data_IF_709057238517
#
_entry.id   IF_709057238517
#
_cell.length_a   1.000
_cell.length_b   1.000
_cell.length_c   1.000
_cell.angle_alpha   90.00
_cell.angle_beta   90.00
_cell.angle_gamma   90.00
#
_symmetry.space_group_name_H-M   'P 1'
#
loop_
_entity.id
_entity.type
_entity.pdbx_description
1 polymer ?
#
# COMPACT_ATOMS: atom_id res chain seq x y z
N UNK A 1 0.67 9.12 23.24
CA UNK A 1 -0.31 10.51 23.58
C UNK A 1 0.79 11.66 24.17
N UNK A 2 1.32 11.89 25.22
CA UNK A 2 1.92 12.97 25.53
C UNK A 2 2.61 13.60 24.48
N UNK A 3 3.68 13.13 23.40
CA UNK A 3 4.73 13.17 22.48
C UNK A 3 3.30 14.00 21.21
N UNK A 4 2.11 13.26 20.75
CA UNK A 4 1.76 14.09 19.94
C UNK A 4 0.88 15.24 20.47
N UNK A 5 0.70 15.36 21.87
CA UNK A 5 -0.11 16.87 22.49
C UNK A 5 1.50 18.25 22.12
N UNK A 6 2.34 17.08 22.75
CA UNK A 6 3.31 18.44 22.34
C UNK A 6 3.57 18.73 20.74
N UNK A 7 3.40 17.77 20.00
CA UNK A 7 3.48 18.30 18.83
C UNK A 7 2.20 18.95 18.20
N UNK A 8 1.09 18.71 18.38
CA UNK A 8 0.42 19.59 18.30
C UNK A 8 0.21 21.25 18.86
N UNK A 9 0.59 21.20 20.33
CA UNK A 9 1.02 22.83 20.61
C UNK A 9 1.81 23.11 20.46
N UNK A 10 3.00 22.78 19.49
CA UNK A 10 3.82 23.32 18.82
C UNK A 10 3.02 24.08 17.30
N UNK A 11 2.34 23.28 16.79
CA UNK A 11 1.61 23.71 15.70
C UNK A 11 0.84 25.09 14.97
N UNK A 12 0.44 25.40 16.28
CA UNK A 12 -0.68 26.57 16.55
C UNK A 12 -1.66 26.43 16.12
N UNK A 13 -2.23 24.88 15.96
CA UNK A 13 -3.29 24.70 16.00
C UNK A 13 -4.69 25.88 16.91
N UNK A 14 -6.13 26.22 16.02
CA UNK A 14 -6.42 27.05 16.89
C UNK A 14 -7.64 26.22 18.05
N UNK A 15 -7.71 27.32 19.10
CA UNK A 15 -9.04 26.55 20.42
C UNK A 15 -10.04 25.88 20.07
N UNK A 16 -10.79 25.99 19.28
CA UNK A 16 -11.47 25.37 18.64
C UNK A 16 -11.60 24.24 18.68
N UNK A 17 -10.79 24.02 17.86
CA UNK A 17 -10.46 22.27 17.50
C UNK A 17 -9.73 21.37 18.61
N UNK A 18 -9.77 21.99 19.52
CA UNK A 18 -8.88 21.05 20.77
C UNK A 18 -10.36 21.00 21.94
N UNK A 19 -11.62 21.67 21.62
CA UNK A 19 -12.37 21.24 22.41
C UNK A 19 -12.97 20.02 21.36
N UNK A 20 -13.47 19.81 20.18
CA UNK A 20 -13.78 19.10 19.88
C UNK A 20 -12.90 17.46 19.73
N UNK A 21 -12.03 17.58 19.97
CA UNK A 21 -11.40 16.56 20.54
C UNK A 21 -10.90 16.06 21.97
N UNK A 22 -11.42 17.24 22.69
CA UNK A 22 -11.30 16.98 24.21
C UNK A 22 -13.38 16.10 24.38
N UNK A 23 -13.60 16.54 24.06
CA UNK A 23 -15.55 16.29 24.10
C UNK A 23 -15.27 15.00 23.56
N UNK A 24 -14.61 14.92 22.09
CA UNK A 24 -15.20 13.66 21.53
C UNK A 24 -13.84 11.86 22.43
N UNK A 25 -12.89 12.22 22.92
CA UNK A 25 -11.93 11.66 23.79
C UNK A 25 -13.16 11.66 25.36
N UNK A 26 -13.71 12.20 25.82
CA UNK A 26 -14.42 12.14 26.86
C UNK A 26 -15.79 11.76 26.93
N UNK A 27 -16.48 11.55 26.07
CA UNK A 27 -17.86 11.15 25.61
C UNK A 27 -17.35 9.74 24.94
N UNK A 28 -16.04 8.67 24.54
CA UNK A 28 -15.68 7.67 23.96
C UNK A 28 -15.38 6.97 25.39
N UNK A 29 -14.61 7.50 26.68
CA UNK A 29 -14.08 7.31 28.17
C UNK A 29 -15.76 6.75 28.55
N UNK A 30 -16.93 7.86 28.20
CA UNK A 30 -17.77 7.95 28.96
C UNK A 30 -18.74 6.30 29.00
N UNK A 31 -18.40 6.43 27.62
CA UNK A 31 -19.57 5.38 26.80
C UNK A 31 -19.10 3.58 27.23
N UNK A 32 -17.39 4.04 26.88
CA UNK A 32 -16.60 2.62 27.65
C UNK A 32 -17.24 2.28 28.94
N UNK A 33 -17.37 3.10 29.94
CA UNK A 33 -17.56 3.42 31.18
C UNK A 33 -19.32 2.99 31.36
N UNK A 34 -20.08 3.48 30.66
CA UNK A 34 -21.47 3.29 31.21
C UNK A 34 -21.25 1.74 30.50
N UNK A 35 -20.90 1.21 29.14
CA UNK A 35 -20.60 -0.09 28.49
C UNK A 35 -20.35 -1.14 29.73
N UNK A 36 -19.35 -0.64 30.00
CA UNK A 36 -18.79 -1.66 31.46
C UNK A 36 -19.69 -1.68 32.35
N UNK A 37 -20.33 -0.74 33.18
CA UNK A 37 -21.58 -0.65 34.40
C UNK A 37 -22.49 -1.18 33.64
N UNK A 38 -23.02 -1.53 32.72
CA UNK A 38 -24.26 -2.37 31.83
C UNK A 38 -23.63 -4.06 32.11
N UNK A 39 -22.84 -4.23 31.70
CA UNK A 39 -22.15 -5.72 31.79
C UNK A 39 -21.75 -6.15 33.13
N UNK A 40 -21.47 -5.14 33.90
CA UNK A 40 -21.11 -5.32 35.31
C UNK A 40 -22.52 -6.05 35.85
N UNK A 41 -23.57 -5.42 35.42
CA UNK A 41 -25.26 -5.55 35.87
C UNK A 41 -25.66 -6.71 35.80
N UNK A 42 -25.39 -6.85 34.23
CA UNK A 42 -26.01 -8.34 33.47
C UNK A 42 -25.35 -9.37 34.16
N UNK A 43 -24.06 -9.40 34.10
CA UNK A 43 -23.52 -11.06 34.88
C UNK A 43 -23.37 -11.12 36.30
N UNK A 44 -24.12 -11.80 36.59
CA UNK A 44 -24.25 -12.35 37.86
C UNK A 44 -23.12 -13.66 38.02
N UNK A 45 -21.70 -13.33 38.37
CA UNK A 45 -20.66 -13.54 38.47
C UNK A 45 -19.83 -13.32 39.65
N UNK A 46 -19.65 -14.49 40.78
CA UNK A 46 -18.84 -14.14 42.08
C UNK A 46 -18.42 -12.65 42.67
N UNK A 47 -18.79 -12.93 43.64
CA UNK A 47 -18.61 -11.20 44.85
C UNK A 47 -17.21 -10.72 44.76
N UNK A 48 -16.02 -11.49 44.40
CA UNK A 48 -14.62 -10.95 44.64
C UNK A 48 -14.20 -10.07 43.17
N UNK A 49 -14.32 -10.64 42.13
CA UNK A 49 -14.60 -10.15 40.76
C UNK A 49 -15.03 -8.57 40.90
N UNK A 50 -16.25 -8.20 41.34
CA UNK A 50 -16.82 -7.13 41.20
C UNK A 50 -16.18 -6.15 41.94
N UNK A 51 -15.78 -6.56 43.17
CA UNK A 51 -14.90 -5.59 43.76
C UNK A 51 -13.50 -4.98 43.97
N UNK A 52 -12.62 -5.64 42.85
CA UNK A 52 -11.66 -5.67 42.24
C UNK A 52 -12.09 -5.03 41.12
N UNK A 53 -12.49 -4.71 40.19
CA UNK A 53 -13.32 -3.76 39.21
C UNK A 53 -13.65 -2.40 39.36
N UNK A 54 -14.43 -2.59 40.67
CA UNK A 54 -15.16 -0.99 41.13
C UNK A 54 -13.69 -0.38 41.51
N UNK A 55 -12.90 -1.04 42.27
CA UNK A 55 -11.24 -0.11 43.00
C UNK A 55 -10.38 -0.04 41.43
N UNK A 56 -10.31 -0.21 40.80
CA UNK A 56 -10.01 -0.28 39.64
C UNK A 56 -10.43 0.61 38.82
N UNK A 57 -11.93 0.78 38.84
CA UNK A 57 -12.59 2.27 37.73
C UNK A 57 -12.25 3.35 38.63
N UNK A 58 -12.62 3.31 40.23
CA UNK A 58 -12.38 4.53 40.53
C UNK A 58 -10.65 5.20 40.47
N UNK A 59 -9.91 4.27 40.52
CA UNK A 59 -8.61 4.42 40.72
C UNK A 59 -8.48 5.10 39.10
N UNK A 60 -8.77 4.53 38.03
CA UNK A 60 -8.76 5.11 36.97
C UNK A 60 -9.32 6.65 36.58
N UNK A 61 -10.47 6.82 37.21
CA UNK A 61 -11.26 8.28 37.38
C UNK A 61 -10.48 9.14 38.40
N UNK A 62 -9.83 8.55 39.86
CA UNK A 62 -8.72 9.82 40.40
C UNK A 62 -7.74 10.31 39.08
N UNK A 63 -7.20 9.27 38.32
CA UNK A 63 -6.27 9.66 37.44
C UNK A 63 -6.37 10.46 36.83
N UNK A 64 -7.56 10.17 36.22
CA UNK A 64 -7.97 11.07 35.13
C UNK A 64 -8.43 12.45 35.52
N UNK A 65 -8.50 12.81 36.74
CA UNK A 65 -8.98 13.81 37.04
C UNK A 65 -7.53 14.73 37.34
N UNK A 66 -7.82 14.01 38.46
CA UNK A 66 -5.19 14.44 38.53
C UNK A 66 -4.76 15.06 37.25
N UNK A 67 -4.90 14.39 36.10
CA UNK A 67 -4.16 14.68 34.83
C UNK A 67 -4.73 16.01 34.29
N UNK A 68 -6.08 16.49 34.17
CA UNK A 68 -7.17 17.32 34.02
C UNK A 68 -6.78 18.32 34.40
N UNK A 69 -6.58 18.48 36.00
CA UNK A 69 -6.15 19.50 36.69
C UNK A 69 -5.04 20.08 37.22
N UNK A 70 -3.94 19.14 36.31
CA UNK A 70 -2.64 19.22 36.10
C UNK A 70 -1.91 20.46 34.71
N UNK A 71 -3.36 19.94 33.92
CA UNK A 71 -3.22 20.08 32.61
C UNK A 71 -3.49 21.81 31.75
N UNK A 72 -4.41 22.35 32.52
CA UNK A 72 -5.21 23.96 32.31
C UNK A 72 -5.54 24.30 33.13
N UNK A 73 -5.19 25.72 33.57
CA UNK A 73 -6.15 25.98 35.04
C UNK A 73 -7.16 26.89 33.96
N UNK A 74 -7.66 26.82 33.38
CA UNK A 74 -8.33 27.53 31.88
C UNK A 74 -9.91 26.57 32.05
N UNK A 75 -9.31 25.09 31.80
CA UNK A 75 -10.37 24.11 31.64
C UNK A 75 -11.08 23.35 33.13
N UNK A 76 -9.76 23.76 34.09
CA UNK A 76 -10.41 23.09 35.38
C UNK A 76 -11.65 23.80 35.99
N UNK A 77 -11.88 25.50 35.42
CA UNK A 77 -12.58 26.28 35.97
C UNK A 77 -14.37 25.88 35.53
N UNK A 78 -14.35 25.21 34.20
CA UNK A 78 -15.48 24.94 33.34
C UNK A 78 -15.79 23.62 33.80
N UNK A 79 -15.17 22.78 34.08
CA UNK A 79 -15.29 21.43 34.60
C UNK A 79 -15.73 21.20 35.90
N UNK A 80 -15.53 22.20 36.91
CA UNK A 80 -16.13 22.31 38.24
C UNK A 80 -17.32 22.87 38.00
N UNK A 81 -17.85 23.70 37.03
CA UNK A 81 -19.08 23.99 37.00
C UNK A 81 -20.74 23.12 36.18
N UNK A 82 -19.51 22.32 35.71
CA UNK A 82 -20.20 21.12 35.09
C UNK A 82 -20.86 19.71 36.00
N UNK A 83 -19.61 19.63 36.74
CA UNK A 83 -19.89 18.24 37.46
C UNK A 83 -20.47 18.47 38.99
N UNK A 84 -21.39 17.74 39.72
CA UNK A 84 -21.89 17.68 40.56
C UNK A 84 -20.83 17.15 41.66
N UNK A 85 -20.35 18.32 42.79
CA UNK A 85 -19.47 17.92 44.08
C UNK A 85 -20.15 16.44 44.84
N UNK A 86 -19.25 15.52 44.22
CA UNK A 86 -19.79 14.07 45.23
C UNK A 86 -19.90 14.25 46.43
N UNK A 87 -21.25 13.87 46.42
CA UNK A 87 -21.86 14.24 48.10
C UNK A 87 -22.89 15.10 48.43
N UNK A 88 -23.25 15.86 47.33
CA UNK A 88 -24.61 16.75 47.43
C UNK A 88 -25.66 16.28 46.67
N UNK A 89 -27.10 16.28 47.21
CA UNK A 89 -28.25 16.13 46.04
C UNK A 89 -27.97 17.06 44.89
N UNK A 90 -28.34 17.27 43.32
CA UNK A 90 -28.14 17.95 42.73
C UNK A 90 -29.76 19.02 42.72
N UNK A 91 -29.63 20.21 42.63
CA UNK A 91 -30.95 21.11 42.60
C UNK A 91 -31.71 20.76 41.65
N UNK A 92 -33.11 20.70 42.10
CA UNK A 92 -34.31 20.65 40.58
C UNK A 92 -34.12 21.98 39.32
N UNK A 93 -33.01 22.61 39.58
CA UNK A 93 -32.68 24.21 38.99
C UNK A 93 -31.44 23.49 37.93
N UNK A 94 -30.76 22.51 38.43
CA UNK A 94 -29.33 21.87 37.73
C UNK A 94 -30.43 21.19 36.36
N UNK A 95 -30.88 20.26 37.14
CA UNK A 95 -31.54 19.41 36.31
C UNK A 95 -32.13 19.84 35.18
N UNK A 96 -32.71 21.14 35.30
CA UNK A 96 -33.15 21.96 33.89
C UNK A 96 -32.89 22.06 33.09
N UNK A 97 -31.16 22.74 33.56
CA UNK A 97 -30.33 23.41 32.45
C UNK A 97 -29.72 22.32 31.77
N UNK A 98 -29.56 21.05 32.34
CA UNK A 98 -28.87 19.57 31.48
C UNK A 98 -29.70 18.68 30.24
N UNK A 99 -30.68 19.01 30.70
CA UNK A 99 -32.37 18.01 30.05
C UNK A 99 -32.19 18.14 28.10
N UNK A 100 -31.63 19.58 27.61
CA UNK A 100 -31.74 19.79 26.29
C UNK A 100 -30.50 18.73 26.32
N UNK A 101 -29.17 18.95 26.79
CA UNK A 101 -28.04 18.20 26.19
C UNK A 101 -27.85 16.79 26.27
N UNK A 102 -28.95 16.31 27.03
CA UNK A 102 -29.03 14.58 27.49
C UNK A 102 -30.22 14.49 26.11
N UNK A 103 -30.51 15.13 26.16
CA UNK A 103 -31.89 14.77 25.12
C UNK A 103 -31.09 14.75 23.80
N UNK A 104 -30.08 16.02 22.97
CA UNK A 104 -28.92 15.88 21.72
C UNK A 104 -28.20 14.88 22.02
N UNK A 105 -27.45 14.64 23.42
CA UNK A 105 -26.75 13.08 23.49
C UNK A 105 -27.46 11.62 23.74
N UNK A 106 -28.33 11.62 23.85
CA UNK A 106 -28.97 10.53 23.39
C UNK A 106 -29.38 10.22 21.52
N UNK A 107 -29.92 11.10 21.31
CA UNK A 107 -30.44 11.40 19.97
C UNK A 107 -29.17 11.08 19.04
N UNK A 108 -27.75 11.71 19.64
CA UNK A 108 -27.07 11.21 18.73
C UNK A 108 -26.27 9.76 18.99
N UNK A 109 -25.86 9.08 20.16
CA UNK A 109 -26.30 8.19 20.12
C UNK A 109 -27.30 7.30 19.54
N UNK A 110 -28.48 7.18 19.63
CA UNK A 110 -29.43 6.40 18.70
C UNK A 110 -29.06 6.69 17.06
N UNK A 111 -28.19 7.74 16.59
CA UNK A 111 -27.67 7.98 15.29
C UNK A 111 -26.73 7.09 15.23
N UNK A 112 -25.75 7.05 15.92
CA UNK A 112 -24.37 6.23 15.83
C UNK A 112 -24.85 4.79 16.26
N UNK A 113 -26.14 4.25 17.00
CA UNK A 113 -26.67 3.12 16.44
C UNK A 113 -27.09 2.73 15.49
N UNK A 114 -27.39 3.19 15.17
CA UNK A 114 -28.42 3.22 13.57
C UNK A 114 -27.07 3.08 12.61
N UNK A 115 -26.31 3.77 12.21
CA UNK A 115 -25.17 3.76 11.40
C UNK A 115 -24.01 2.58 11.53
N UNK A 116 -24.10 2.32 12.82
CA UNK A 116 -23.24 0.46 13.42
C UNK A 116 -24.65 -0.28 12.97
N UNK A 117 -25.82 -0.38 12.99
CA UNK A 117 -26.45 -1.31 12.34
C UNK A 117 -26.34 -1.58 11.13
N UNK A 118 -26.73 -0.46 10.29
CA UNK A 118 -26.19 -0.47 9.27
C UNK A 118 -24.86 -0.86 8.38
N UNK A 119 -24.13 -0.50 9.26
CA UNK A 119 -22.57 -1.05 8.81
C UNK A 119 -22.58 -2.81 9.37
N UNK A 120 -22.96 -3.01 10.24
CA UNK A 120 -23.46 -4.10 10.49
C UNK A 120 -23.85 -5.13 9.55
N UNK A 121 -25.11 -4.62 9.40
CA UNK A 121 -25.98 -4.79 7.77
C UNK A 121 -25.24 -5.40 6.31
N UNK A 122 -24.77 -4.30 6.26
CA UNK A 122 -23.46 -4.14 4.57
C UNK A 122 -22.13 -5.31 5.00
N UNK A 123 -22.07 -5.46 6.20
CA UNK A 123 -20.98 -6.40 6.95
C UNK A 123 -21.36 -7.86 6.40
N UNK A 124 -22.70 -8.40 7.36
CA UNK A 124 -23.40 -9.88 7.34
C UNK A 124 -23.60 -9.72 5.71
N UNK A 125 -23.03 -10.71 4.53
CA UNK A 125 -23.14 -11.38 3.60
C UNK A 125 -22.00 -11.05 2.54
N UNK A 126 -20.49 -10.10 3.46
CA UNK A 126 -19.55 -9.69 2.11
C UNK A 126 -18.82 -11.36 2.44
N UNK A 127 -18.75 -11.64 0.86
CA UNK A 127 -18.22 -12.75 0.70
C UNK A 127 -16.76 -12.57 0.52
N UNK A 128 -15.33 -13.06 0.93
CA UNK A 128 -14.03 -12.59 0.96
C UNK A 128 -13.32 -13.96 -0.34
N UNK A 129 -12.39 -13.74 -0.63
CA UNK A 129 -11.83 -14.95 -1.28
C UNK A 129 -11.10 -15.29 -0.33
N UNK A 130 -11.10 -16.97 -0.64
CA UNK A 130 -10.20 -17.95 0.81
C UNK A 130 -8.96 -17.79 0.79
N UNK A 131 -9.03 -17.32 2.42
CA UNK A 131 -7.54 -17.13 2.67
C UNK A 131 -7.37 -18.28 4.02
N UNK A 132 -5.63 -18.62 3.71
CA UNK A 132 -5.42 -19.59 5.01
C UNK A 132 -5.31 -19.42 6.72
N UNK A 133 -5.93 -20.52 6.95
CA UNK A 133 -5.81 -19.89 8.20
C UNK A 133 -4.16 -20.46 9.27
N UNK A 134 -3.30 -19.31 9.29
CA UNK A 134 -2.62 -19.42 10.44
C UNK A 134 -2.33 -18.95 11.38
N UNK A 135 -1.41 -20.39 12.33
CA UNK A 135 -1.50 -19.60 13.86
C UNK A 135 -0.72 -18.21 13.82
N UNK A 136 -1.19 -17.82 15.59
CA UNK A 136 -0.47 -16.59 15.70
C UNK A 136 0.99 -15.98 15.39
N UNK A 137 1.60 -17.31 15.93
CA UNK A 137 3.27 -16.52 15.44
C UNK A 137 3.73 -17.58 14.12
N UNK A 138 2.74 -17.75 12.98
CA UNK A 138 3.25 -17.99 11.44
C UNK A 138 2.53 -16.95 11.12
N UNK A 139 1.80 -15.99 11.50
CA UNK A 139 1.03 -14.70 10.92
C UNK A 139 1.65 -13.47 10.76
N UNK A 140 2.57 -13.17 9.54
CA UNK A 140 3.15 -11.64 10.02
C UNK A 140 1.76 -10.31 9.43
N UNK A 141 2.66 -9.42 9.99
CA UNK A 141 1.79 -8.00 9.82
C UNK A 141 2.78 -7.56 8.77
N UNK A 142 2.27 -7.53 7.34
CA UNK A 142 3.21 -7.05 6.19
C UNK A 142 2.13 -5.34 5.87
N UNK A 143 3.39 -4.62 5.50
CA UNK A 143 3.27 -3.53 4.42
C UNK A 143 3.52 -3.67 3.03
N UNK A 144 2.31 -3.22 2.08
CA UNK A 144 2.94 -2.73 0.51
C UNK A 144 2.67 -1.56 0.29
N UNK A 145 3.49 -1.04 0.07
CA UNK A 145 3.16 0.25 -0.45
C UNK A 145 3.17 0.39 -1.99
N UNK A 146 2.51 1.32 -3.15
CA UNK A 146 1.87 0.85 -3.76
C UNK A 146 0.98 -0.28 -4.07
N UNK A 147 0.32 -0.66 -2.84
CA UNK A 147 -0.66 -2.00 -3.01
C UNK A 147 -1.93 -2.20 -3.82
N UNK A 148 -1.85 -1.04 -4.18
CA UNK A 148 -3.48 -0.44 -4.42
C UNK A 148 -3.06 -0.65 -6.54
N UNK A 149 -1.70 -0.77 -7.00
CA UNK A 149 -0.94 -0.52 -8.17
C UNK A 149 -1.08 -1.98 -8.85
N UNK A 150 -0.71 -2.12 -10.31
CA UNK A 150 -0.34 -3.28 -10.74
C UNK A 150 0.23 -4.34 -10.29
N UNK A 151 1.46 -4.17 -10.06
CA UNK A 151 2.05 -5.32 -9.37
C UNK A 151 1.85 -5.79 -7.66
N UNK A 152 1.42 -4.56 -7.11
CA UNK A 152 0.85 -4.74 -5.65
C UNK A 152 -0.25 -4.99 -5.60
N UNK A 153 -1.68 -5.23 -6.45
CA UNK A 153 -2.47 -5.56 -5.64
C UNK A 153 -2.75 -7.51 -6.32
N UNK A 154 -1.66 -7.84 -6.58
CA UNK A 154 -1.44 -9.13 -7.30
C UNK A 154 -0.50 -9.47 -5.90
N UNK A 155 0.07 -8.66 -5.47
CA UNK A 155 1.07 -9.16 -4.13
C UNK A 155 0.42 -9.19 -2.79
N UNK A 156 -0.70 -8.22 -2.80
CA UNK A 156 -1.85 -7.95 -2.06
C UNK A 156 -2.59 -9.54 -1.71
N UNK A 157 -3.06 -9.89 -3.17
CA UNK A 157 -3.78 -11.28 -3.47
C UNK A 157 -3.45 -12.55 -2.79
N UNK A 158 -1.77 -12.70 -3.05
CA UNK A 158 -0.84 -13.49 -2.28
C UNK A 158 -0.99 -13.60 -1.23
N UNK A 159 -0.48 -12.42 -0.67
CA UNK A 159 -0.40 -12.65 0.85
C UNK A 159 -1.55 -12.39 1.53
N UNK A 160 -2.61 -11.91 1.58
CA UNK A 160 -4.24 -12.30 2.07
C UNK A 160 -4.31 -13.91 1.87
N UNK A 161 -4.31 -14.53 0.69
CA UNK A 161 -4.58 -15.73 0.22
C UNK A 161 -3.70 -16.69 1.29
N UNK A 162 -2.78 -16.36 1.53
CA UNK A 162 -1.35 -17.21 2.32
C UNK A 162 -1.84 -17.02 3.72
N UNK A 163 -2.74 -16.42 4.07
CA UNK A 163 -3.14 -15.79 5.70
C UNK A 163 -2.79 -14.87 6.49
N UNK A 164 -1.78 -13.78 5.87
CA UNK A 164 -0.46 -12.44 6.19
C UNK A 164 -2.07 -12.07 7.05
N UNK A 165 -1.55 -10.60 7.40
CA UNK A 165 -2.52 -9.53 8.24
C UNK A 165 -1.51 -8.73 7.14
N UNK A 166 -2.14 -7.96 6.55
CA UNK A 166 -2.06 -6.67 4.99
C UNK A 166 -2.29 -5.87 5.20
N UNK A 167 -1.49 -4.30 5.40
CA UNK A 167 -1.37 -3.14 5.24
C UNK A 167 -0.96 -2.36 4.21
N UNK A 168 -2.14 -1.67 3.18
CA UNK A 168 -2.11 -1.14 2.18
C UNK A 168 -1.51 0.28 2.34
N UNK A 169 -0.55 0.58 1.56
CA UNK A 169 -0.14 2.44 2.13
C UNK A 169 -0.46 3.02 0.19
N UNK A 170 -0.96 3.23 -0.50
CA UNK A 170 -1.16 3.88 -1.65
C UNK A 170 -1.70 5.55 -1.75
N UNK A 171 -0.98 6.13 -2.90
CA UNK A 171 -2.05 7.44 -3.11
C UNK A 171 -3.04 7.63 -3.97
N UNK A 172 -3.19 6.83 -5.05
CA UNK A 172 -4.16 6.54 -5.97
C UNK A 172 -3.33 7.13 -7.33
N UNK A 173 -1.87 7.93 -7.37
CA UNK A 173 -1.65 8.32 -8.41
C UNK A 173 -1.67 7.02 -9.45
N UNK A 174 -1.12 6.05 -9.63
CA UNK A 174 -1.66 4.75 -11.22
C UNK A 174 -2.30 3.62 -10.25
N UNK A 175 -2.85 3.88 -8.78
CA UNK A 175 -3.14 2.58 -8.44
C UNK A 175 -4.81 2.74 -8.13
N UNK A 176 -5.24 1.50 -8.25
CA UNK A 176 -6.90 2.24 -7.95
C UNK A 176 -7.38 1.12 -7.18
N UNK A 177 -8.24 1.86 -5.76
CA UNK A 177 -9.52 1.28 -4.83
C UNK A 177 -10.06 0.06 -5.70
N UNK A 178 -10.18 -0.43 -6.56
CA UNK A 178 -10.90 -1.18 -7.43
C UNK A 178 -9.88 -2.21 -7.22
N UNK A 179 -8.68 -2.40 -7.56
CA UNK A 179 -7.71 -3.47 -7.58
C UNK A 179 -7.50 -4.45 -6.17
N UNK A 180 -8.19 -3.48 -4.93
CA UNK A 180 -7.85 -4.13 -3.19
C UNK A 180 -9.78 -4.08 -2.97
N UNK A 181 -10.59 -4.13 -3.65
CA UNK A 181 -11.61 -3.55 -2.92
C UNK A 181 -12.26 -4.67 -3.00
N UNK A 182 -12.09 -6.31 -3.32
CA UNK A 182 -12.47 -7.25 -2.97
C UNK A 182 -12.01 -7.70 -1.45
N UNK A 183 -10.57 -7.33 -0.99
CA UNK A 183 -9.96 -7.39 0.50
C UNK A 183 -10.97 -6.05 1.54
N UNK A 184 -11.42 -5.13 0.95
CA UNK A 184 -11.85 -3.87 2.01
C UNK A 184 -13.10 -4.70 3.07
N UNK A 185 -12.61 -4.66 4.24
CA UNK A 185 -14.30 -4.77 5.06
C UNK A 185 -12.92 -6.40 6.18
N UNK A 186 -11.94 -7.26 5.29
CA UNK A 186 -11.72 -8.14 6.25
C UNK A 186 -10.78 -8.00 7.14
N UNK A 187 -11.22 -8.77 7.88
CA UNK A 187 -10.06 -8.31 9.43
C UNK A 187 -8.48 -8.13 9.21
N UNK A 188 -7.49 -9.51 8.33
CA UNK A 188 -6.37 -8.78 7.81
C UNK A 188 -5.93 -8.18 6.70
N UNK A 189 -7.16 -7.40 6.45
CA UNK A 189 -6.41 -5.98 5.59
C UNK A 189 -7.28 -4.68 5.90
N UNK A 190 -5.79 -3.86 5.60
CA UNK A 190 -5.73 -2.79 5.91
C UNK A 190 -5.68 -2.07 4.59
N UNK A 191 -6.24 -0.48 4.49
CA UNK A 191 -6.20 -0.10 3.40
C UNK A 191 -5.86 2.02 3.69
N UNK A 192 -4.62 2.06 3.46
CA UNK A 192 -4.10 3.42 3.92
C UNK A 192 -4.12 4.13 2.88
N UNK A 193 -4.87 5.17 2.84
CA UNK A 193 -4.21 6.22 1.43
C UNK A 193 -3.52 7.23 2.00
N UNK A 194 -1.82 7.13 1.43
CA UNK A 194 -0.62 7.35 2.30
C UNK A 194 0.27 7.53 0.71
N UNK A 195 0.81 8.70 0.91
CA UNK A 195 2.12 8.82 -0.19
C UNK A 195 3.54 8.63 0.71
N UNK A 196 4.07 8.13 0.29
CA UNK A 196 5.33 7.89 0.64
C UNK A 196 6.63 8.52 0.71
N UNK A 197 6.38 10.01 -0.14
CA UNK A 197 7.44 10.75 0.55
C UNK A 197 6.86 11.54 1.88
N UNK A 198 6.01 11.45 2.27
CA UNK A 198 5.67 11.50 3.87
C UNK A 198 6.18 10.22 5.09
N UNK A 199 6.57 10.29 6.17
CA UNK A 199 6.84 9.41 7.03
C UNK A 199 5.54 8.47 7.71
N UNK A 200 5.50 7.15 7.72
CA UNK A 200 4.68 6.43 7.98
C UNK A 200 4.91 6.12 9.20
N UNK A 201 4.11 5.72 10.25
CA UNK A 201 4.42 5.03 11.25
C UNK A 201 3.19 4.37 11.90
N UNK A 202 4.00 2.51 11.42
CA UNK A 202 3.06 1.23 11.46
C UNK A 202 3.78 0.22 12.26
N UNK A 203 3.03 -0.73 12.68
CA UNK A 203 4.06 -2.06 13.19
C UNK A 203 3.84 -3.20 12.01
N UNK A 204 5.28 -3.27 12.12
CA UNK A 204 5.16 -4.37 10.66
C UNK A 204 6.01 -5.61 11.33
N UNK A 205 6.20 -6.44 10.35
CA UNK A 205 7.64 -7.46 10.85
C UNK A 205 7.99 -7.42 9.19
N UNK A 206 7.74 -6.97 8.26
CA UNK A 206 7.95 -6.95 6.92
C UNK A 206 7.33 -6.12 5.79
N UNK A 207 8.09 -5.29 4.79
CA UNK A 207 7.76 -4.19 3.98
C UNK A 207 8.05 -4.74 2.96
N UNK A 208 7.10 -4.57 1.64
CA UNK A 208 7.50 -4.38 0.48
C UNK A 208 7.17 -3.20 -0.13
N UNK A 209 7.84 -2.51 -0.77
CA UNK A 209 8.18 -1.12 -0.97
C UNK A 209 8.27 -1.35 -2.12
N UNK A 210 7.19 -0.68 -2.63
CA UNK A 210 6.98 -1.07 -4.61
C UNK A 210 6.27 0.33 -4.79
N UNK A 211 5.68 1.10 -4.01
CA UNK A 211 5.29 2.84 -4.85
C UNK A 211 6.40 3.66 -5.33
N UNK A 212 6.29 3.50 -6.79
CA UNK A 212 6.67 3.89 -8.06
C UNK A 212 6.02 4.27 -8.76
N UNK A 213 5.73 5.73 -9.57
CA UNK A 213 5.09 5.91 -10.80
C UNK A 213 6.50 5.16 -11.93
N UNK A 214 6.11 3.95 -12.65
CA UNK A 214 7.08 3.11 -13.13
C UNK A 214 6.74 3.23 -14.36
N UNK A 215 5.95 3.87 -15.59
CA UNK A 215 5.83 3.79 -17.16
C UNK A 215 6.31 5.13 -17.37
N UNK A 216 6.66 4.92 -18.72
CA UNK A 216 7.33 6.23 -19.42
C UNK A 216 6.49 7.83 -19.30
N UNK A 217 5.36 7.32 -19.57
CA UNK A 217 3.83 8.81 -19.24
C UNK A 217 4.19 9.36 -17.85
N UNK A 218 3.65 8.08 -17.28
CA UNK A 218 3.70 8.60 -15.89
C UNK A 218 4.73 9.23 -14.81
N UNK A 219 6.12 8.70 -15.13
CA UNK A 219 7.16 9.35 -14.39
C UNK A 219 7.61 10.36 -15.02
N UNK A 220 7.01 10.47 -16.24
CA UNK A 220 7.59 12.09 -17.16
C UNK A 220 6.20 13.16 -16.47
N UNK A 221 5.41 13.09 -16.01
CA UNK A 221 4.44 13.87 -15.86
C UNK A 221 4.85 14.77 -15.35
N UNK A 222 5.66 14.36 -13.82
CA UNK A 222 6.19 14.91 -13.13
C UNK A 222 7.84 14.70 -12.56
N UNK A 223 8.75 14.60 -13.11
CA UNK A 223 10.07 14.07 -12.73
C UNK A 223 10.58 14.46 -11.16
N UNK A 224 10.12 15.74 -10.89
CA UNK A 224 10.69 15.98 -9.65
C UNK A 224 10.04 15.09 -8.67
N UNK A 225 8.82 14.93 -8.54
CA UNK A 225 7.87 14.06 -7.96
C UNK A 225 8.31 12.45 -7.79
N UNK A 226 8.67 12.01 -9.17
CA UNK A 226 8.90 10.52 -9.14
C UNK A 226 10.12 10.30 -8.76
N UNK A 227 11.32 11.69 -8.89
CA UNK A 227 12.99 11.49 -7.98
C UNK A 227 12.15 11.21 -6.40
N UNK A 228 11.55 12.07 -5.63
CA UNK A 228 11.15 12.04 -4.12
C UNK A 228 10.75 11.03 -3.90
N UNK A 229 9.70 10.65 -4.52
CA UNK A 229 8.89 9.01 -4.33
C UNK A 229 10.01 8.04 -4.45
N UNK A 230 10.98 7.66 -5.23
CA UNK A 230 11.99 6.80 -5.16
C UNK A 230 13.39 6.71 -4.36
N UNK A 231 13.61 8.64 -3.79
CA UNK A 231 14.56 8.78 -2.70
C UNK A 231 13.95 9.04 -1.46
N UNK A 232 13.31 9.85 -1.38
CA UNK A 232 12.79 10.17 0.14
C UNK A 232 11.80 9.17 0.20
N UNK A 233 10.58 8.55 -0.45
CA UNK A 233 9.84 7.26 -0.05
C UNK A 233 10.86 6.15 0.18
N UNK A 234 11.93 5.97 -0.19
CA UNK A 234 12.81 4.89 0.01
C UNK A 234 13.41 5.29 1.43
N UNK A 235 14.18 6.36 1.66
CA UNK A 235 14.40 6.70 2.92
C UNK A 235 12.97 6.65 4.61
N UNK A 236 12.26 7.00 4.20
CA UNK A 236 11.15 6.77 4.55
C UNK A 236 10.78 5.52 5.03
N UNK A 237 10.87 4.46 4.46
CA UNK A 237 10.69 2.91 4.51
C UNK A 237 11.64 2.47 5.30
N UNK A 238 12.75 2.68 4.44
CA UNK A 238 13.97 1.89 4.96
C UNK A 238 14.22 2.43 6.93
N UNK A 239 13.88 3.96 7.16
CA UNK A 239 13.67 4.40 8.35
C UNK A 239 12.72 3.75 8.97
N UNK A 240 11.89 3.32 8.44
CA UNK A 240 10.60 2.47 9.49
C UNK A 240 11.23 0.82 9.77
N UNK A 241 11.85 0.37 8.46
CA UNK A 241 11.85 -0.96 8.82
C UNK A 241 13.41 -0.68 9.62
N UNK A 242 13.86 0.38 10.16
CA UNK A 242 14.90 0.30 11.07
C UNK A 242 14.20 0.73 12.91
N UNK A 243 12.99 1.34 11.96
CA UNK A 243 12.25 1.70 13.86
C UNK A 243 11.79 0.06 14.33
N UNK A 244 10.85 -0.25 13.38
CA UNK A 244 10.65 -1.72 13.78
C UNK A 244 11.14 -2.95 13.59
N UNK A 245 12.19 -2.89 13.56
CA UNK A 245 13.03 -4.08 13.38
C UNK A 245 12.30 -4.72 11.89
N UNK A 246 11.68 -4.96 10.74
CA UNK A 246 11.13 -5.19 9.67
C UNK A 246 12.58 -5.63 8.56
N UNK A 247 11.95 -6.80 7.88
CA UNK A 247 12.53 -6.82 6.98
C UNK A 247 11.89 -6.10 5.82
N UNK A 248 13.17 -5.51 4.81
CA UNK A 248 12.49 -4.68 3.78
C UNK A 248 13.21 -5.18 2.46
N UNK A 249 12.03 -5.55 1.46
CA UNK A 249 12.20 -5.79 -0.13
C UNK A 249 11.81 -4.63 -1.06
N UNK A 250 13.14 -4.05 -1.65
CA UNK A 250 12.97 -2.91 -2.48
C UNK A 250 12.65 -3.33 -3.99
N UNK A 251 12.10 -3.01 -4.58
CA UNK A 251 11.18 -2.67 -5.87
C UNK A 251 12.52 -2.52 -6.60
N UNK A 252 13.88 -2.64 -7.22
CA UNK A 252 14.67 -2.12 -8.11
C UNK A 252 14.06 -1.92 -9.95
N UNK A 253 14.66 -1.74 -10.85
CA UNK A 253 14.29 -1.90 -12.34
C UNK A 253 15.47 -2.55 -13.08
N UNK A 254 15.41 -2.94 -13.97
CA UNK A 254 16.43 -3.15 -14.77
C UNK A 254 16.54 -2.01 -15.53
N UNK A 255 16.08 -0.70 -15.19
CA UNK A 255 16.63 0.77 -15.79
C UNK A 255 17.46 0.71 -15.32
N UNK A 256 17.90 0.33 -14.29
CA UNK A 256 19.46 0.28 -12.99
C UNK A 256 20.62 0.02 -14.60
N UNK A 257 19.98 -0.68 -15.18
CA UNK A 257 21.29 -1.21 -16.36
C UNK A 257 21.23 0.22 -17.49
N UNK A 258 20.58 0.60 -17.69
CA UNK A 258 19.98 1.10 -18.92
C UNK A 258 20.44 1.33 -20.46
N UNK A 259 21.50 1.49 -21.18
CA UNK A 259 21.22 1.02 -22.88
C UNK A 259 22.84 -0.35 -22.56
N UNK A 260 22.41 -0.68 -22.08
CA UNK A 260 23.40 -2.02 -21.53
C UNK A 260 24.35 -2.98 -22.76
N UNK A 261 25.57 -2.61 -22.19
CA UNK A 261 26.57 -3.09 -23.46
C UNK A 261 27.39 -4.85 -22.88
N UNK A 262 26.47 -5.13 -21.56
CA UNK A 262 26.39 -6.28 -21.33
C UNK A 262 24.88 -7.22 -21.95
N UNK A 263 25.13 -8.57 -22.50
CA UNK A 263 23.77 -9.14 -22.42
C UNK A 263 24.19 -10.44 -22.61
N UNK A 264 23.79 -11.22 -21.54
CA UNK A 264 22.28 -11.16 -20.97
C UNK A 264 23.17 -10.08 -19.60
N UNK A 265 21.79 -9.46 -18.66
CA UNK A 265 22.59 -8.20 -17.96
C UNK A 265 22.48 -9.29 -17.15
N UNK A 266 23.70 -9.36 -15.92
CA UNK A 266 23.91 -10.24 -14.41
C UNK A 266 23.78 -9.06 -13.52
N UNK A 267 23.61 -9.60 -12.17
CA UNK A 267 23.41 -8.43 -11.49
C UNK A 267 24.91 -7.54 -10.62
N UNK A 268 26.07 -8.38 -11.03
CA UNK A 268 27.36 -7.14 -11.05
C UNK A 268 27.63 -6.81 -12.09
N UNK A 269 26.91 -6.15 -12.97
CA UNK A 269 26.90 -5.41 -13.96
C UNK A 269 26.49 -3.81 -13.84
N UNK A 270 27.36 -3.17 -13.40
CA UNK A 270 26.89 -1.69 -12.91
C UNK A 270 26.11 -0.91 -13.47
N UNK A 271 25.78 -1.03 -15.51
CA UNK A 271 25.09 -0.27 -16.30
C UNK A 271 25.29 0.58 -16.76
N UNK A 272 25.04 1.04 -17.67
CA UNK A 272 24.98 2.22 -18.72
C UNK A 272 24.12 3.32 -19.03
N UNK A 273 23.40 3.96 -17.83
CA UNK A 273 22.37 4.92 -17.50
C UNK A 273 22.87 6.09 -18.01
N UNK A 274 22.19 7.03 -18.60
CA UNK A 274 21.95 8.59 -19.15
C UNK A 274 21.28 9.39 -17.88
N UNK A 275 22.68 9.96 -17.40
CA UNK A 275 22.20 10.44 -15.98
C UNK A 275 20.82 11.71 -16.50
N UNK A 276 21.06 12.61 -17.22
CA UNK A 276 20.56 13.87 -18.00
C UNK A 276 19.49 13.72 -18.50
N UNK A 277 19.31 12.41 -19.15
CA UNK A 277 18.18 11.66 -20.27
C UNK A 277 16.81 12.01 -19.64
N UNK A 278 16.07 11.77 -20.66
CA UNK A 278 14.42 12.10 -20.23
C UNK A 278 13.83 11.21 -19.24
N UNK A 279 14.05 9.80 -19.18
CA UNK A 279 14.24 8.92 -18.24
C UNK A 279 15.13 8.54 -16.78
N UNK A 280 15.84 9.56 -16.51
CA UNK A 280 17.01 9.83 -15.68
C UNK A 280 16.07 10.00 -14.00
N UNK A 281 14.81 10.51 -14.18
CA UNK A 281 13.91 10.37 -12.91
C UNK A 281 14.20 9.74 -12.66
N UNK A 282 13.25 8.55 -13.16
CA UNK A 282 13.15 6.90 -12.71
C UNK A 282 14.58 5.95 -12.76
N UNK A 283 15.60 6.32 -13.75
CA UNK A 283 16.44 5.80 -13.59
C UNK A 283 17.86 5.65 -12.70
N UNK A 284 18.14 7.20 -12.17
CA UNK A 284 18.77 7.34 -11.43
C UNK A 284 18.21 7.14 -9.80
N UNK A 285 16.82 7.81 -9.96
CA UNK A 285 16.01 7.16 -8.47
C UNK A 285 15.94 6.12 -8.30
N UNK A 286 16.13 5.04 -9.01
CA UNK A 286 16.22 3.95 -8.53
C UNK A 286 17.49 3.29 -7.92
N UNK A 287 18.82 3.62 -9.08
CA UNK A 287 19.97 3.54 -8.84
C UNK A 287 20.27 4.27 -6.76
N UNK A 288 19.55 5.07 -6.95
CA UNK A 288 19.97 5.65 -5.31
C UNK A 288 19.20 4.76 -4.63
N UNK A 289 17.79 4.32 -4.87
CA UNK A 289 17.21 3.99 -3.49
C UNK A 289 17.82 2.30 -3.66
N UNK A 290 18.75 2.08 -4.29
CA UNK A 290 19.77 0.54 -4.62
C UNK A 290 21.17 1.15 -3.25
N UNK A 291 21.34 2.15 -3.83
CA UNK A 291 22.55 2.66 -3.14
C UNK A 291 21.87 2.90 -1.41
N UNK A 292 20.63 3.84 -1.41
CA UNK A 292 20.68 3.96 0.26
C UNK A 292 20.19 2.57 0.92
N UNK A 293 19.25 1.56 -0.28
CA UNK A 293 19.25 0.26 0.90
C UNK A 293 20.26 -0.48 1.13
N UNK A 294 21.64 -0.70 0.25
CA UNK A 294 22.52 -1.05 0.82
C UNK A 294 23.51 -0.16 2.15
N UNK A 295 23.79 1.20 2.03
CA UNK A 295 23.67 2.11 3.16
C UNK A 295 23.11 1.60 4.31
N UNK A 296 21.76 1.55 4.50
CA UNK A 296 21.34 1.25 5.71
C UNK A 296 21.41 0.04 6.16
N UNK A 297 21.57 -1.10 5.20
CA UNK A 297 21.86 -2.78 5.98
C UNK A 297 23.37 -2.65 6.53
N UNK A 298 24.47 -1.72 6.13
CA UNK A 298 25.69 -1.73 6.60
C UNK A 298 25.60 -0.91 7.77
N UNK A 299 25.11 0.56 7.75
CA UNK A 299 25.03 0.82 9.02
C UNK A 299 24.23 0.61 10.00
N UNK A 300 23.30 0.16 9.59
CA UNK A 300 21.61 0.37 10.80
C UNK A 300 21.47 -1.50 10.73
N UNK A 301 21.95 -1.89 9.99
CA UNK A 301 21.95 -3.33 10.23
C UNK A 301 20.60 -3.80 9.50
N UNK A 302 19.74 -3.10 8.62
CA UNK A 302 18.32 -3.30 8.12
C UNK A 302 18.73 -4.41 7.15
N UNK A 303 17.49 -5.27 7.15
CA UNK A 303 17.87 -7.01 6.47
C UNK A 303 17.03 -6.12 5.02
N UNK A 304 17.96 -5.74 4.46
CA UNK A 304 17.62 -5.33 2.84
C UNK A 304 17.29 -6.84 1.89
N UNK A 305 16.50 -6.66 1.04
CA UNK A 305 16.37 -7.13 -0.02
C UNK A 305 16.14 -6.34 -1.56
N UNK A 306 16.79 -6.52 -2.46
CA UNK A 306 16.60 -5.82 -3.57
C UNK A 306 16.36 -6.52 -4.63
N UNK A 307 15.10 -6.58 -5.59
CA UNK A 307 14.80 -6.99 -6.65
C UNK A 307 14.95 -6.79 -7.93
N UNK A 308 15.96 -6.19 -9.05
CA UNK A 308 15.57 -5.89 -9.78
C UNK A 308 14.67 -6.17 -11.05
N UNK A 309 13.43 -5.95 -11.16
CA UNK A 309 12.35 -6.17 -11.82
C UNK A 309 12.42 -5.81 -13.62
N UNK A 310 12.40 -7.17 -14.52
CA UNK A 310 12.57 -6.95 -15.65
C UNK A 310 10.90 -6.75 -16.36
N UNK A 311 10.69 -6.48 -17.52
CA UNK A 311 9.06 -5.99 -18.17
C UNK A 311 8.17 -6.97 -17.91
N UNK A 312 7.29 -6.44 -16.77
CA UNK A 312 6.12 -7.43 -16.22
C UNK A 312 5.05 -6.85 -16.62
N UNK A 313 3.95 -7.85 -17.33
CA UNK A 313 2.78 -7.42 -17.87
C UNK A 313 1.57 -8.76 -17.03
N UNK A 314 0.44 -8.04 -17.00
CA UNK A 314 -0.77 -8.93 -16.72
C UNK A 314 -2.12 -7.94 -16.67
N UNK A 315 -3.09 -8.73 -16.04
CA UNK A 315 -4.57 -7.97 -15.12
C UNK A 315 -4.21 -6.80 -14.22
N UNK A 316 -5.06 -5.64 -14.62
CA UNK A 316 -4.65 -4.95 -13.88
C UNK A 316 -3.66 -3.75 -13.95
N UNK A 317 -2.75 -4.17 -15.36
CA UNK A 317 -1.95 -3.47 -15.89
C UNK A 317 -2.88 -2.12 -16.33
N UNK A 318 -2.33 -0.61 -16.25
CA UNK A 318 -3.25 0.63 -16.57
C UNK A 318 -3.07 0.62 -18.31
N UNK A 319 -4.73 0.76 -18.01
CA UNK A 319 -4.89 0.76 -20.05
C UNK A 319 -3.81 1.82 -20.83
N UNK A 320 -3.81 2.87 -20.27
CA UNK A 320 -2.93 3.83 -20.89
C UNK A 320 -1.39 3.75 -19.98
N UNK A 321 -0.92 2.72 -20.02
CA UNK A 321 0.23 2.91 -19.12
C UNK A 321 1.45 3.15 -19.76
N UNK A 322 1.05 3.08 -21.47
CA UNK A 322 1.87 3.63 -22.48
C UNK A 322 3.46 2.58 -22.73
N UNK A 323 3.68 1.39 -22.03
CA UNK A 323 4.41 0.62 -22.40
C UNK A 323 4.12 -0.16 -23.17
N UNK A 324 5.36 -1.11 -24.15
CA UNK A 324 4.58 -1.58 -25.32
C UNK A 324 3.60 -2.74 -25.42
N UNK A 325 3.43 -3.56 -24.30
CA UNK A 325 2.36 -4.54 -24.17
C UNK A 325 1.10 -3.91 -23.94
N UNK A 326 0.77 -2.90 -23.39
CA UNK A 326 -0.38 -2.30 -22.77
C UNK A 326 -0.83 -1.67 -24.78
N UNK A 327 0.43 -0.83 -25.02
CA UNK A 327 -0.10 -0.18 -26.19
C UNK A 327 -0.27 -0.96 -27.60
N UNK A 328 -0.03 -1.86 -27.77
CA UNK A 328 0.11 -2.87 -28.53
C UNK A 328 -1.21 -3.50 -28.56
N UNK A 329 -1.73 -4.02 -27.13
CA UNK A 329 -2.97 -4.79 -26.35
C UNK A 329 -4.28 -3.91 -27.13
N UNK A 330 -4.25 -2.77 -26.51
CA UNK A 330 -5.26 -1.27 -26.90
C UNK A 330 -5.16 -1.12 -28.14
N UNK A 331 -4.39 -1.02 -28.74
CA UNK A 331 -4.27 -0.64 -30.43
C UNK A 331 -5.20 -1.72 -30.80
N UNK A 332 -4.67 -3.02 -31.09
CA UNK A 332 -5.21 -3.94 -31.59
C UNK A 332 -6.57 -4.20 -30.72
N UNK A 333 -6.65 -3.96 -29.96
CA UNK A 333 -8.38 -4.37 -29.98
C UNK A 333 -9.18 -3.23 -29.98
N UNK A 334 -8.94 -1.98 -30.46
CA UNK A 334 -9.59 -0.60 -30.84
C UNK A 334 -9.74 -1.49 -32.50
N UNK A 335 -8.73 -1.68 -33.25
CA UNK A 335 -8.89 -1.61 -34.25
C UNK A 335 -7.85 -0.93 -35.09
N UNK A 336 -7.06 0.01 -34.26
CA UNK A 336 -5.74 0.73 -34.41
C UNK A 336 -4.75 0.44 -35.16
N UNK A 337 -3.67 1.54 -35.23
CA UNK A 337 -2.26 1.19 -35.82
C UNK A 337 -1.51 0.38 -34.33
N UNK A 338 -0.70 -0.67 -34.63
CA UNK A 338 -0.43 -1.16 -33.95
C UNK A 338 1.43 -0.58 -34.27
N UNK A 339 1.57 0.21 -33.13
CA UNK A 339 2.75 1.29 -33.33
C UNK A 339 4.06 0.95 -33.28
N UNK A 340 5.02 0.43 -33.94
CA UNK A 340 6.32 0.18 -33.80
C UNK A 340 7.21 1.06 -33.66
N UNK A 341 7.89 1.95 -32.98
CA UNK A 341 8.89 2.50 -33.11
C UNK A 341 10.38 2.32 -33.86
N UNK A 342 11.32 3.08 -34.73
CA UNK A 342 12.51 2.30 -35.00
C UNK A 342 11.40 1.30 -36.17
N UNK A 343 12.79 0.63 -36.14
CA UNK A 343 12.82 -0.94 -37.44
C UNK A 343 12.27 -2.05 -36.53
N UNK A 344 11.58 -2.25 -35.38
CA UNK A 344 11.23 -2.54 -34.42
C UNK A 344 12.27 -4.42 -34.36
N UNK A 345 13.93 -4.13 -34.76
CA UNK A 345 14.57 -4.73 -34.13
C UNK A 345 15.05 -4.98 -32.61
N UNK A 346 14.76 -4.32 -31.89
CA UNK A 346 15.40 -4.30 -30.43
C UNK A 346 14.56 -5.11 -29.98
N UNK A 347 15.31 -5.63 -29.02
CA UNK A 347 14.85 -7.01 -28.03
C UNK A 347 14.18 -6.51 -26.65
N UNK A 348 13.49 -7.29 -26.18
CA UNK A 348 13.13 -6.99 -24.86
C UNK A 348 12.34 -8.94 -24.82
N UNK A 349 12.76 -9.02 -22.77
CA UNK A 349 11.91 -10.15 -22.75
C UNK A 349 10.21 -9.37 -21.42
N UNK A 350 9.58 -10.73 -21.59
CA UNK A 350 8.64 -10.21 -21.28
C UNK A 350 8.32 -10.97 -19.71
N UNK A 351 7.78 -10.88 -18.80
CA UNK A 351 7.67 -11.99 -17.48
C UNK A 351 6.19 -11.75 -17.18
N UNK A 352 5.24 -12.71 -17.00
CA UNK A 352 3.47 -12.55 -16.46
C UNK A 352 3.77 -12.19 -15.19
N UNK A 353 2.53 -11.39 -14.51
CA UNK A 353 3.13 -10.84 -13.06
C UNK A 353 2.56 -11.50 -12.01
N UNK A 354 2.41 -13.03 -11.83
CA UNK A 354 2.34 -14.53 -11.07
C UNK A 354 3.55 -14.48 -10.46
N UNK A 355 4.50 -14.34 -12.39
CA UNK A 355 5.62 -15.30 -11.85
C UNK A 355 6.53 -14.25 -10.83
N UNK A 356 6.51 -12.75 -11.06
CA UNK A 356 6.82 -11.78 -10.10
C UNK A 356 6.50 -11.56 -8.95
N UNK A 357 5.24 -12.21 -8.47
CA UNK A 357 4.96 -11.77 -7.47
C UNK A 357 5.84 -13.02 -6.59
N UNK A 358 5.38 -14.09 -7.32
CA UNK A 358 6.35 -15.39 -6.91
C UNK A 358 7.95 -15.04 -6.31
N UNK A 359 8.78 -14.62 -7.10
CA UNK A 359 9.77 -13.66 -7.29
C UNK A 359 10.32 -13.35 -6.12
N UNK A 360 9.48 -12.20 -6.14
CA UNK A 360 9.39 -11.01 -4.99
C UNK A 360 9.01 -11.95 -3.39
N UNK A 361 7.65 -12.83 -3.27
CA UNK A 361 7.70 -13.68 -2.06
C UNK A 361 9.14 -14.10 -1.67
N UNK A 362 9.65 -15.26 -2.51
CA UNK A 362 10.47 -16.18 -2.30
C UNK A 362 12.14 -15.37 -2.09
N UNK A 363 12.12 -13.74 -2.70
CA UNK A 363 12.89 -12.97 -2.47
C UNK A 363 13.12 -12.53 -0.50
N UNK A 364 11.66 -12.14 -0.57
CA UNK A 364 11.31 -11.61 0.85
C UNK A 364 11.80 -12.51 2.17
N UNK A 365 11.06 -13.81 1.82
CA UNK A 365 11.72 -14.72 2.64
C UNK A 365 13.24 -15.59 3.04
N UNK A 366 14.21 -15.38 1.52
CA UNK A 366 15.36 -15.25 1.64
C UNK A 366 16.47 -15.22 2.54
N UNK A 367 17.81 -15.50 2.79
CA UNK A 367 18.74 -14.79 2.79
C UNK A 367 19.39 -14.02 2.16
N UNK A 368 19.25 -13.88 1.23
CA UNK A 368 19.83 -12.84 0.02
C UNK A 368 20.03 -11.65 0.64
N UNK A 369 21.11 -11.29 0.48
CA UNK A 369 21.66 -9.24 0.75
C UNK A 369 21.61 -8.96 -0.62
N UNK A 370 22.33 -9.59 -1.49
CA UNK A 370 22.32 -9.12 -3.08
C UNK A 370 21.34 -8.87 -3.78
N UNK A 371 21.60 -8.18 -5.16
CA UNK A 371 20.16 -7.46 -5.73
C UNK A 371 20.12 -8.96 -6.64
N UNK A 372 19.10 -9.30 -6.71
CA UNK A 372 18.59 -9.98 -8.14
C UNK A 372 17.48 -9.73 -9.15
N UNK A 373 17.98 -10.02 -10.10
CA UNK A 373 16.96 -10.26 -11.27
C UNK A 373 16.13 -11.43 -11.47
N UNK A 374 14.84 -10.04 -11.30
CA UNK A 374 13.22 -11.32 -11.38
C UNK A 374 12.68 -10.88 -13.08
N UNK A 375 12.72 -11.48 -13.70
CA UNK A 375 12.67 -11.82 -14.96
C UNK A 375 12.88 -12.83 -15.94
N UNK A 376 12.36 -12.93 -17.37
CA UNK A 376 11.76 -13.99 -18.01
C UNK A 376 12.79 -13.32 -19.10
N UNK A 377 13.82 -14.76 -18.85
CA UNK A 377 14.82 -14.42 -20.36
C UNK A 377 14.65 -14.97 -21.53
N UNK A 378 13.45 -15.40 -21.98
CA UNK A 378 12.85 -15.26 -23.42
C UNK A 378 12.68 -14.13 -23.66
N UNK A 379 13.34 -13.60 -24.77
CA UNK A 379 13.16 -12.52 -25.76
C UNK A 379 13.09 -12.55 -27.08
N UNK A 380 12.30 -11.34 -27.05
CA UNK A 380 11.17 -11.15 -28.81
C UNK A 380 11.83 -10.06 -29.28
N UNK A 381 12.09 -9.72 -30.49
CA UNK A 381 11.98 -8.79 -30.69
C UNK A 381 10.37 -7.53 -31.13
N UNK A 382 10.93 -6.51 -31.15
CA UNK A 382 9.01 -5.80 -31.11
C UNK A 382 8.17 -5.97 -31.72
N UNK A 383 8.70 -6.23 -33.33
CA UNK A 383 8.14 -6.81 -34.60
C UNK A 383 7.61 -8.03 -34.02
N UNK A 384 8.49 -9.43 -33.86
CA UNK A 384 7.45 -10.31 -33.60
C UNK A 384 6.48 -10.35 -32.71
N UNK A 385 6.59 -9.42 -31.31
CA UNK A 385 5.68 -9.19 -30.03
C UNK A 385 4.38 -8.48 -30.90
N UNK A 386 4.80 -7.54 -32.02
CA UNK A 386 3.38 -6.87 -32.57
C UNK A 386 2.54 -7.91 -33.50
N UNK A 387 3.36 -9.35 -34.18
CA UNK A 387 2.79 -10.09 -34.79
C UNK A 387 1.99 -10.72 -34.19
N UNK A 388 2.43 -11.31 -32.75
CA UNK A 388 2.00 -12.10 -32.00
C UNK A 388 0.84 -11.53 -31.14
N UNK A 389 0.87 -10.40 -31.05
CA UNK A 389 -0.26 -9.56 -30.37
C UNK A 389 -1.75 -9.24 -31.40
N UNK A 390 -1.39 -9.00 -32.38
CA UNK A 390 -2.38 -8.92 -33.61
C UNK A 390 -2.99 -10.50 -34.00
N UNK A 391 -2.17 -11.58 -34.06
CA UNK A 391 -2.45 -12.94 -34.22
C UNK A 391 -3.45 -13.12 -32.60
N UNK A 392 -3.59 -12.91 -31.58
CA UNK A 392 -3.77 -13.37 -30.40
C UNK A 392 -5.40 -12.57 -30.48
N UNK A 393 -5.31 -11.14 -30.91
CA UNK A 393 -6.26 -10.35 -30.87
C UNK A 393 -7.59 -10.61 -31.72
N UNK A 394 -7.65 -10.96 -32.85
CA UNK A 394 -7.82 -11.54 -33.93
C UNK A 394 -8.56 -10.41 -34.83
N UNK A 395 -8.76 -9.10 -34.37
CA UNK A 395 -8.95 -8.00 -35.07
C UNK A 395 -8.69 -7.92 -36.08
N UNK A 396 -9.22 -7.43 -37.43
CA UNK A 396 -8.92 -7.53 -39.07
C UNK A 396 -8.63 -6.19 -39.35
N UNK A 397 -9.22 -5.19 -38.70
CA UNK A 397 -8.91 -3.67 -38.59
C UNK A 397 -7.70 -3.51 -37.94
N UNK A 398 -6.67 -4.04 -37.44
CA UNK A 398 -5.43 -4.03 -36.98
C UNK A 398 -4.23 -3.69 -37.47
N UNK A 399 -3.38 -3.11 -38.15
CA UNK A 399 -2.37 -3.14 -38.93
C UNK A 399 -1.33 -2.75 -38.11
N UNK A 400 -0.10 -3.09 -38.59
CA UNK A 400 1.25 -2.61 -38.07
C UNK A 400 1.85 -1.71 -38.52
N UNK A 401 2.18 -0.45 -38.33
CA UNK A 401 2.73 0.68 -38.73
C UNK A 401 4.19 1.02 -37.76
N UNK A 402 5.04 1.88 -39.07
CA UNK A 402 6.76 1.67 -38.00
C UNK A 402 6.53 3.62 -38.41
N UNK A 403 7.01 3.78 -37.24
CA UNK A 403 7.07 5.27 -37.17
C UNK A 403 9.05 5.82 -36.37
N UNK A 404 8.92 6.99 -36.30
CA UNK A 404 10.70 7.21 -35.86
C UNK A 404 10.63 7.08 -34.79
N UNK A 405 12.23 6.46 -34.15
CA UNK A 405 12.66 5.69 -32.87
C UNK A 405 12.39 7.11 -31.96
N UNK A 406 12.60 6.44 -30.79
CA UNK A 406 12.51 7.03 -29.48
C UNK A 406 13.82 6.95 -29.26
N UNK A 407 14.12 8.22 -28.50
CA UNK A 407 15.25 8.93 -27.82
C UNK A 407 15.71 7.96 -26.50
N UNK A 408 17.33 7.14 -26.43
CA UNK A 408 17.34 6.61 -25.02
C UNK A 408 16.54 5.06 -24.90
N UNK A 409 15.79 4.38 -26.03
CA UNK A 409 15.10 3.36 -26.26
C UNK A 409 16.04 2.60 -26.15
N UNK A 410 16.71 1.39 -24.94
CA UNK A 410 17.49 0.15 -25.30
C UNK A 410 17.24 -0.47 -26.02
N UNK A 411 18.72 -0.66 -26.63
CA UNK A 411 18.68 -1.70 -28.02
C UNK A 411 18.34 -3.51 -27.96
N UNK A 412 18.68 -3.72 -26.42
CA UNK A 412 18.54 -5.46 -25.61
C UNK A 412 18.56 -5.35 -24.27
N UNK A 413 17.55 -5.81 -24.12
CA UNK A 413 17.04 -5.97 -22.27
C UNK A 413 16.59 -7.91 -22.13
N UNK A 414 17.82 -8.32 -21.43
CA UNK A 414 17.35 -9.56 -21.19
C UNK A 414 18.43 -9.58 -19.84
N UNK A 415 17.37 -10.53 -19.18
CA UNK A 415 17.90 -10.65 -17.55
C UNK A 415 18.79 -12.20 -17.40
N UNK A 416 19.52 -12.30 -17.06
CA UNK A 416 20.43 -12.93 -16.31
C UNK A 416 19.71 -13.52 -15.39
N UNK A 417 19.16 -14.73 -15.09
CA UNK A 417 18.46 -15.39 -13.58
C UNK A 417 19.48 -16.13 -13.26
N UNK A 418 20.59 -16.34 -13.85
CA UNK A 418 21.13 -17.60 -12.93
C UNK A 418 21.27 -17.63 -11.27
N UNK A 419 21.45 -16.51 -10.46
CA UNK A 419 21.07 -16.22 -9.43
C UNK A 419 19.71 -16.65 -8.70
N UNK A 420 18.67 -16.26 -9.48
CA UNK A 420 17.31 -16.17 -8.94
C UNK A 420 16.92 -18.03 -9.22
N UNK A 421 17.37 -18.36 -10.05
CA UNK A 421 17.49 -20.36 -9.98
C UNK A 421 18.19 -20.39 -9.00
N UNK A 422 19.65 -20.43 -8.27
CA UNK A 422 20.59 -21.25 -7.86
C UNK A 422 19.70 -21.10 -6.37
N UNK A 423 19.74 -19.67 -6.16
CA UNK A 423 19.82 -18.98 -4.68
C UNK A 423 17.97 -18.77 -4.21
N UNK A 424 16.78 -18.37 -5.07
CA UNK A 424 15.46 -18.88 -4.76
C UNK A 424 14.93 -20.09 -5.29
N UNK A 425 15.50 -21.09 -6.21
CA UNK A 425 14.69 -22.03 -6.84
C UNK A 425 13.72 -21.47 -7.93
N UNK A 426 14.05 -20.43 -8.25
CA UNK A 426 12.42 -19.52 -9.23
C UNK A 426 13.04 -19.41 -10.32
N UNK A 427 12.20 -20.04 -10.71
CA UNK A 427 11.97 -19.32 -12.76
C UNK A 427 10.35 -19.12 -13.18
N UNK A 428 10.38 -18.16 -14.15
CA UNK A 428 9.45 -17.95 -14.94
C UNK A 428 8.85 -18.91 -15.19
N UNK A 429 7.17 -19.23 -14.95
CA UNK A 429 6.50 -20.79 -15.73
C UNK A 429 5.74 -20.31 -16.72
N UNK A 430 4.67 -19.49 -16.60
CA UNK A 430 3.80 -18.84 -17.37
C UNK A 430 3.93 -17.96 -18.78
N UNK A 431 4.10 -18.90 -19.79
CA UNK A 431 4.36 -18.78 -21.34
C UNK A 431 3.76 -17.24 -21.49
N UNK A 432 4.31 -16.71 -22.84
CA UNK A 432 4.52 -15.37 -22.68
C UNK A 432 3.13 -15.37 -23.59
N UNK A 433 2.47 -16.21 -24.25
CA UNK A 433 1.21 -16.63 -25.39
C UNK A 433 -0.03 -16.65 -23.63
N UNK A 434 0.16 -17.65 -23.06
CA UNK A 434 -0.59 -17.78 -21.98
C UNK A 434 -0.95 -16.78 -21.11
N UNK A 435 -0.10 -15.76 -20.77
CA UNK A 435 0.40 -14.64 -20.30
C UNK A 435 -0.70 -13.25 -21.03
N UNK A 436 -0.58 -13.20 -22.20
CA UNK A 436 -1.06 -12.29 -23.31
C UNK A 436 -2.75 -12.63 -23.09
N UNK A 437 -2.79 -14.04 -23.22
CA UNK A 437 -4.35 -14.03 -23.74
C UNK A 437 -5.41 -13.85 -22.41
N UNK A 438 -4.96 -14.11 -20.55
CA UNK A 438 -5.33 -13.44 -20.12
C UNK A 438 -5.18 -11.66 -19.43
N UNK A 439 -4.28 -11.17 -20.32
CA UNK A 439 -4.21 -9.34 -20.05
C UNK A 439 -4.88 -9.17 -21.63
N UNK A 440 -5.59 -9.42 -22.41
CA UNK A 440 -6.04 -9.62 -23.64
C UNK A 440 -7.64 -9.10 -22.97
N UNK A 441 -8.17 -10.55 -22.35
CA UNK A 441 -9.40 -11.08 -21.63
C UNK A 441 -9.59 -9.16 -20.84
N UNK A 442 -8.93 -9.31 -19.83
CA UNK A 442 -8.62 -8.07 -19.00
C UNK A 442 -9.14 -7.04 -19.44
N UNK A 443 -7.92 -6.51 -20.33
CA UNK A 443 -8.03 -5.35 -21.00
C UNK A 443 -9.47 -5.08 -22.53
N UNK A 444 -10.71 -6.48 -22.63
CA UNK A 444 -11.42 -5.75 -23.11
C UNK A 444 -12.69 -5.71 -22.42
N UNK A 445 -12.56 -6.32 -20.58
CA UNK A 445 -13.46 -6.02 -19.50
C UNK A 445 -13.64 -4.94 -19.38
N UNK A 446 -12.31 -4.16 -19.06
CA UNK A 446 -11.99 -2.80 -18.90
C UNK A 446 -13.02 -1.70 -20.14
N UNK A 447 -12.61 -2.03 -21.32
CA UNK A 447 -13.30 -1.27 -22.37
C UNK A 447 -14.26 -1.51 -22.16
N UNK A 448 -14.69 -2.38 -22.43
CA UNK A 448 -16.23 -2.44 -22.06
C UNK A 448 -16.92 -1.79 -20.90
N UNK A 449 -16.65 -1.55 -19.91
CA UNK A 449 -16.98 -0.90 -18.14
C UNK A 449 -16.74 0.38 -19.31
N UNK A 450 -15.66 0.98 -19.73
CA UNK A 450 -15.67 2.70 -20.15
C UNK A 450 -16.59 2.83 -21.33
N UNK A 451 -17.11 2.23 -21.58
CA UNK A 451 -18.33 2.02 -22.84
C UNK A 451 -19.71 2.70 -22.21
N UNK A 452 -19.58 1.55 -21.01
CA UNK A 452 -20.93 1.65 -20.68
C UNK A 452 -21.54 3.03 -19.50
N UNK A 453 -20.08 3.24 -19.22
CA UNK A 453 -20.53 4.68 -18.32
C UNK A 453 -20.03 6.28 -18.98
#
# INVERSE_FOLDING_TARGET
>A
MQLLIERLQRAGFQSRMRLFYCVGCFVAIVLVLLSYHHLVDSVQLVPDIVDDGRKSVVGLEKSARQYWLDSDADASEKVNDILPRAGQPASAQDAQGQQPLIVSLEARIHQLEERIRELEKSSVGKSYPKVKHLPLKMKKRILVTGGAGFVGSHLVDRLMAEGHQVTVADNFFTGSKRNVAHWLGHPNFELLQHDVVNPLFVEVDQIYSLASPASPPHYMINPVKTIKTNTLGTINMLGLARRVGARILITSTSEVYGDPEVHPQPEDYWGHVNPIGPRSCYDEGKRVAEALAYAYAKQEAVEVRVARVFNTFGPRMHVSDGRVVSNFVLQALQGGEITIYGNGKQTRSFQYVSDLVDGLVRLMNSNISLPVNIGCPDEYSISEFAHLIKDLVTNPAARIVHREGVIDDPQRRKPDITRARKELNWEPKVSLQKGLLKTIAYFRSELAAERQN
#
